data_IF_649073226039
#
_entry.id   IF_649073226039
#
_cell.length_a   1.000
_cell.length_b   1.000
_cell.length_c   1.000
_cell.angle_alpha   90.00
_cell.angle_beta   90.00
_cell.angle_gamma   90.00
#
_symmetry.space_group_name_H-M   'P 1'
#
loop_
_entity.id
_entity.type
_entity.pdbx_description
1 polymer ?
#
# COMPACT_ATOMS: atom_id res chain seq x y z
N UNK A 1 8.96 -0.56 11.21
CA UNK A 1 9.46 -1.16 9.64
C UNK A 1 9.12 0.11 8.71
N UNK A 2 10.30 0.20 7.95
CA UNK A 2 10.74 0.93 6.70
C UNK A 2 10.52 0.24 5.48
N UNK A 3 9.32 -0.69 5.24
CA UNK A 3 8.93 -1.06 4.23
C UNK A 3 8.68 -0.55 2.66
N UNK A 4 8.04 1.08 3.28
CA UNK A 4 8.21 2.35 1.98
C UNK A 4 9.94 2.38 1.58
N UNK A 5 10.68 2.30 2.21
CA UNK A 5 11.98 1.92 1.90
C UNK A 5 12.27 1.16 1.36
N UNK A 6 12.11 -0.43 2.08
CA UNK A 6 12.45 -1.55 1.26
C UNK A 6 12.28 -1.66 -0.08
N UNK A 7 11.05 -1.74 -0.16
CA UNK A 7 10.17 -1.83 -1.33
C UNK A 7 10.16 -0.98 -2.69
N UNK A 8 10.52 0.36 -2.40
CA UNK A 8 10.62 1.35 -3.29
C UNK A 8 12.01 2.59 -2.81
N UNK A 9 12.75 2.60 -1.89
CA UNK A 9 13.63 3.26 -2.01
C UNK A 9 13.27 4.65 -1.30
N UNK A 10 11.97 4.67 -1.29
CA UNK A 10 11.48 6.64 -0.49
C UNK A 10 11.73 6.27 0.77
N UNK A 11 11.46 7.74 1.39
CA UNK A 11 11.28 7.83 3.07
C UNK A 11 9.98 8.31 3.33
N UNK A 12 9.17 7.79 4.51
CA UNK A 12 7.67 8.48 4.51
C UNK A 12 7.48 9.83 4.41
N UNK A 13 6.45 10.61 3.72
CA UNK A 13 6.44 11.69 3.37
C UNK A 13 6.06 12.59 4.44
N UNK A 14 5.76 13.95 4.52
CA UNK A 14 5.68 14.53 5.64
C UNK A 14 4.26 15.01 5.67
N UNK A 15 3.47 15.05 4.44
CA UNK A 15 2.04 15.68 4.35
C UNK A 15 1.11 14.49 4.68
N UNK A 16 -0.32 14.84 5.18
CA UNK A 16 -1.11 13.55 6.12
C UNK A 16 -1.58 13.51 4.50
N UNK A 17 -1.98 11.68 4.57
CA UNK A 17 -2.82 10.96 3.27
C UNK A 17 -3.96 12.02 2.98
N UNK A 18 -4.53 12.42 3.85
CA UNK A 18 -6.11 13.44 3.02
C UNK A 18 -5.68 14.79 2.46
N UNK A 19 -4.84 15.52 2.57
CA UNK A 19 -4.10 16.37 1.59
C UNK A 19 -3.77 16.57 0.94
N UNK A 20 -2.77 15.26 0.43
CA UNK A 20 -2.70 14.50 -0.80
C UNK A 20 -3.77 14.32 -1.42
N UNK A 21 -4.72 12.98 -1.01
CA UNK A 21 -6.31 12.81 -1.92
C UNK A 21 -6.69 14.01 -2.43
N UNK A 22 -7.21 15.16 -1.25
CA UNK A 22 -7.54 16.52 -1.89
C UNK A 22 -7.16 17.06 -3.15
N UNK A 23 -5.37 17.16 -3.28
CA UNK A 23 -4.77 17.88 -4.22
C UNK A 23 -4.99 17.19 -5.56
N UNK A 24 -4.65 15.83 -5.47
CA UNK A 24 -4.93 15.08 -6.24
C UNK A 24 -6.19 15.04 -7.21
N UNK A 25 -7.18 14.97 -6.55
CA UNK A 25 -8.59 15.16 -6.96
C UNK A 25 -9.28 16.20 -7.80
N UNK A 26 -8.41 17.57 -7.30
CA UNK A 26 -8.52 18.84 -8.01
C UNK A 26 -7.81 18.79 -9.25
N UNK A 27 -6.45 18.14 -9.55
CA UNK A 27 -5.25 17.95 -10.18
C UNK A 27 -6.03 16.56 -11.45
N UNK A 28 -7.35 15.96 -11.65
CA UNK A 28 -7.92 14.99 -12.23
C UNK A 28 -6.92 14.15 -12.64
N UNK A 29 -6.54 13.61 -11.18
CA UNK A 29 -5.20 12.61 -11.35
C UNK A 29 -6.01 11.38 -10.91
N UNK A 30 -5.92 9.95 -11.76
CA UNK A 30 -6.69 8.85 -11.60
C UNK A 30 -6.52 8.39 -9.65
N UNK A 31 -7.67 8.31 -9.11
CA UNK A 31 -7.43 8.04 -7.52
C UNK A 31 -6.23 7.23 -7.19
N UNK A 32 -5.82 5.91 -7.74
CA UNK A 32 -5.12 5.15 -8.06
C UNK A 32 -3.66 5.44 -8.54
N UNK A 33 -3.39 6.67 -9.00
CA UNK A 33 -2.42 7.09 -9.72
C UNK A 33 -1.71 7.83 -8.81
N UNK A 34 -2.45 8.64 -7.74
CA UNK A 34 -1.53 9.63 -7.05
C UNK A 34 -0.85 9.13 -5.85
N UNK A 35 0.41 9.79 -5.98
CA UNK A 35 1.99 9.63 -5.17
C UNK A 35 1.43 9.79 -3.85
N UNK A 36 2.78 9.78 -3.20
CA UNK A 36 3.19 9.98 -2.07
C UNK A 36 2.89 11.75 -1.54
N UNK A 37 3.02 12.29 -2.55
CA UNK A 37 3.18 13.92 -2.88
C UNK A 37 2.11 14.67 -3.68
N UNK A 38 1.22 13.41 -3.85
CA UNK A 38 -0.46 14.43 -4.13
C UNK A 38 0.14 14.24 -5.89
N UNK A 39 1.07 14.12 -6.54
CA UNK A 39 1.16 14.19 -7.92
C UNK A 39 1.03 12.72 -8.59
N UNK A 40 1.16 12.43 -9.63
CA UNK A 40 0.81 11.70 -10.95
C UNK A 40 2.16 10.50 -10.35
N UNK A 41 1.42 9.15 -10.17
CA UNK A 41 2.66 8.36 -9.57
C UNK A 41 2.46 6.91 -10.30
N UNK A 42 3.38 6.15 -11.20
CA UNK A 42 2.65 5.46 -12.02
C UNK A 42 2.09 4.23 -10.81
N UNK A 43 2.85 4.42 -9.56
CA UNK A 43 2.81 3.19 -8.30
C UNK A 43 2.42 3.69 -7.19
N UNK A 44 1.68 4.95 -7.67
CA UNK A 44 0.95 5.68 -6.10
C UNK A 44 0.17 4.99 -5.18
N UNK A 45 -0.90 3.84 -6.10
CA UNK A 45 -1.57 3.01 -4.94
C UNK A 45 -0.90 2.29 -3.95
N UNK A 46 0.23 1.83 -4.46
CA UNK A 46 1.05 0.35 -4.24
C UNK A 46 2.15 1.27 -3.35
N UNK A 47 2.68 1.95 -3.46
CA UNK A 47 3.04 3.38 -2.32
C UNK A 47 2.56 3.78 -1.15
N UNK A 48 1.03 4.02 -1.33
CA UNK A 48 0.55 4.75 0.07
C UNK A 48 -0.29 3.10 0.13
N UNK A 49 -0.47 2.38 0.28
CA UNK A 49 -0.54 0.88 0.44
C UNK A 49 0.70 0.55 1.47
N UNK A 50 1.45 0.48 1.04
CA UNK A 50 3.06 0.10 1.41
C UNK A 50 3.30 0.95 2.68
N UNK A 51 2.94 2.55 2.79
CA UNK A 51 2.98 3.52 3.91
C UNK A 51 1.94 3.05 4.92
N UNK A 52 0.63 2.65 4.45
CA UNK A 52 -0.58 2.50 5.48
C UNK A 52 0.17 1.37 6.46
N UNK A 53 0.57 0.10 5.42
CA UNK A 53 1.40 -0.58 6.99
C UNK A 53 2.65 -0.13 7.39
N UNK A 54 3.53 0.55 6.63
CA UNK A 54 4.31 1.16 7.57
C UNK A 54 4.09 1.65 8.66
N UNK A 55 2.56 2.05 8.55
CA UNK A 55 2.21 3.02 9.87
C UNK A 55 1.30 2.42 11.01
N UNK A 56 1.61 0.83 10.47
CA UNK A 56 0.66 -0.21 11.30
C UNK A 56 2.03 -1.15 12.27
N UNK A 57 1.98 -1.27 13.27
CA UNK A 57 3.14 -1.66 14.06
C UNK A 57 2.84 -3.40 14.02
N UNK A 58 1.79 -3.91 14.28
CA UNK A 58 1.11 -5.12 14.09
C UNK A 58 1.59 -5.61 12.69
N UNK A 59 2.31 -5.11 11.90
CA UNK A 59 2.73 -5.72 10.72
C UNK A 59 4.49 -5.53 10.71
N UNK A 60 4.67 -5.02 11.47
CA UNK A 60 6.25 -5.06 11.30
C UNK A 60 6.99 -6.11 11.23
N UNK A 61 6.85 -7.17 11.37
CA UNK A 61 7.74 -8.31 11.51
C UNK A 61 7.69 -9.65 9.70
N UNK A 62 6.59 -8.68 9.11
CA UNK A 62 6.39 -9.19 7.72
C UNK A 62 7.25 -9.09 6.51
N UNK A 63 8.39 -9.28 7.15
CA UNK A 63 9.78 -8.68 6.24
C UNK A 63 9.16 -9.94 4.68
N UNK A 64 8.93 -10.78 4.50
CA UNK A 64 8.56 -11.44 3.32
C UNK A 64 7.75 -11.07 2.74
N UNK A 65 6.58 -10.05 3.05
CA UNK A 65 5.86 -9.65 1.70
C UNK A 65 6.06 -8.62 1.36
N UNK A 66 5.53 -8.86 -0.29
CA UNK A 66 5.69 -7.45 -1.06
C UNK A 66 4.07 -7.08 -1.43
N UNK A 67 4.37 -5.86 -1.48
CA UNK A 67 3.31 -5.11 -2.30
C UNK A 67 3.40 -4.35 -4.02
N UNK A 68 2.59 -4.91 -4.69
CA UNK A 68 2.74 -4.25 -6.07
C UNK A 68 1.09 -3.60 -6.62
N UNK A 69 1.18 -3.09 -7.46
CA UNK A 69 -0.67 -2.71 -8.28
C UNK A 69 -0.39 -3.09 -9.37
N UNK A 70 -1.52 -3.24 -9.98
CA UNK A 70 -2.32 -3.38 -11.30
C UNK A 70 -3.18 -2.70 -11.78
N UNK A 71 -3.60 -1.55 -11.93
CA UNK A 71 -4.36 -0.20 -12.04
C UNK A 71 -4.84 -0.04 -10.69
N UNK A 72 -5.86 -0.27 -10.17
CA UNK A 72 -6.82 0.06 -8.80
C UNK A 72 -6.80 -1.36 -8.49
N UNK A 73 -5.77 -2.19 -8.86
CA UNK A 73 -5.93 -3.59 -8.14
C UNK A 73 -4.65 -3.63 -7.28
N UNK A 74 -4.55 -3.53 -5.40
CA UNK A 74 -3.29 -4.09 -5.13
C UNK A 74 -3.22 -5.41 -4.92
N UNK A 75 -1.69 -6.03 -5.27
CA UNK A 75 -1.41 -7.40 -5.34
C UNK A 75 -0.42 -7.84 -4.57
N UNK A 76 -0.62 -8.27 -3.46
CA UNK A 76 0.41 -8.82 -2.46
C UNK A 76 0.86 -9.87 -2.78
N UNK A 77 1.71 -10.34 -2.13
CA UNK A 77 3.00 -11.22 -2.97
C UNK A 77 4.17 -11.50 -1.90
N UNK A 78 4.25 -13.22 -1.62
CA UNK A 78 5.12 -13.24 -0.86
C UNK A 78 4.65 -14.26 0.56
N UNK A 79 5.41 -14.32 1.34
CA UNK A 79 4.74 -14.88 2.72
C UNK A 79 4.71 -13.77 3.71
N UNK A 80 3.44 -14.36 4.92
CA UNK A 80 2.90 -14.06 5.92
C UNK A 80 3.11 -14.70 6.96
N UNK A 81 3.25 -14.50 8.40
CA UNK A 81 3.43 -15.22 9.95
C UNK A 81 2.07 -16.05 9.71
N UNK A 82 0.85 -15.64 9.11
CA UNK A 82 -0.53 -16.57 9.46
C UNK A 82 -2.04 -15.67 8.69
N UNK A 83 -2.84 -16.30 8.84
CA UNK A 83 -3.82 -15.82 7.84
C UNK A 83 -4.49 -14.40 8.89
N UNK A 84 -4.45 -14.71 9.72
CA UNK A 84 -4.70 -13.26 10.73
C UNK A 84 -4.29 -11.84 10.48
N UNK A 85 -2.75 -12.22 10.08
CA UNK A 85 -2.22 -10.83 9.72
C UNK A 85 -2.49 -10.60 8.10
N UNK A 86 -2.75 -11.62 7.10
CA UNK A 86 -3.14 -11.49 5.70
C UNK A 86 -4.42 -10.75 6.04
N UNK A 87 -5.69 -10.92 6.53
CA UNK A 87 -6.84 -10.26 6.73
C UNK A 87 -6.60 -9.00 7.28
N UNK A 88 -5.79 -8.96 8.13
CA UNK A 88 -5.82 -7.64 8.51
C UNK A 88 -4.79 -6.69 7.12
N UNK A 89 -3.88 -7.13 6.58
CA UNK A 89 -3.33 -6.59 5.74
C UNK A 89 -4.23 -5.95 4.57
N UNK A 90 -5.16 -7.21 4.22
CA UNK A 90 -6.07 -7.18 2.81
C UNK A 90 -7.20 -5.94 3.39
N UNK A 91 -7.42 -5.90 4.62
CA UNK A 91 -8.31 -4.77 5.07
C UNK A 91 -7.88 -3.18 5.22
N UNK A 92 -6.28 -3.13 5.36
CA UNK A 92 -5.75 -1.61 5.58
C UNK A 92 -5.50 -1.44 3.78
N UNK A 93 -5.23 -2.44 2.92
CA UNK A 93 -5.44 -2.22 1.35
C UNK A 93 -6.62 -1.55 0.47
N UNK A 94 -7.35 -2.55 1.14
CA UNK A 94 -9.32 -1.99 0.86
C UNK A 94 -9.23 -0.74 1.34
N UNK A 95 -8.72 -0.02 2.33
CA UNK A 95 -9.00 1.44 2.79
C UNK A 95 -8.53 2.09 1.82
N UNK A 96 -7.53 1.95 1.40
CA UNK A 96 -6.76 3.10 0.40
C UNK A 96 -7.15 3.60 -0.78
N UNK A 97 -7.65 4.60 -0.55
CA UNK A 97 -8.30 5.81 -1.81
C UNK A 97 -7.78 5.32 -3.31
N UNK A 98 -8.24 4.62 -4.01
CA UNK A 98 -8.18 4.32 -5.49
C UNK A 98 -7.93 2.70 -5.82
N UNK A 99 -7.85 1.99 -4.19
CA UNK A 99 -7.78 0.57 -4.56
C UNK A 99 -9.83 0.03 -4.85
N UNK A 100 -9.45 -0.65 -5.40
CA UNK A 100 -10.63 -1.53 -6.18
C UNK A 100 -10.79 -3.18 -5.85
N UNK A 101 -9.65 -3.91 -5.74
CA UNK A 101 -9.78 -5.40 -5.30
C UNK A 101 -8.16 -5.38 -5.11
N UNK A 102 -8.10 -6.37 -3.93
CA UNK A 102 -6.68 -6.81 -3.56
C UNK A 102 -6.47 -8.03 -4.13
N UNK A 103 -5.47 -8.84 -4.29
CA UNK A 103 -5.15 -9.64 -5.10
C UNK A 103 -4.16 -10.60 -4.34
N UNK A 104 -4.46 -11.41 -3.09
CA UNK A 104 -3.65 -12.71 -2.22
C UNK A 104 -3.42 -13.71 -2.81
N UNK A 105 -3.80 -14.08 -4.36
CA UNK A 105 -3.53 -15.43 -5.07
C UNK A 105 -1.49 -15.63 -4.62
N UNK A 106 -1.04 -14.88 -4.58
CA UNK A 106 0.43 -14.99 -4.37
C UNK A 106 0.87 -14.94 -3.20
N UNK A 107 -0.06 -14.38 -2.29
CA UNK A 107 0.53 -14.88 -0.54
C UNK A 107 0.58 -16.05 -0.15
N UNK A 108 1.51 -16.56 0.04
CA UNK A 108 1.34 -17.90 1.66
C UNK A 108 1.66 -17.51 2.69
N UNK A 109 1.13 -18.46 3.63
CA UNK A 109 1.29 -18.29 5.21
C UNK A 109 1.92 -19.58 5.27
N UNK A 110 2.55 -19.13 6.19
CA UNK A 110 3.59 -20.48 7.11
C UNK A 110 2.31 -20.73 8.12
N UNK A 111 1.65 -22.02 8.40
CA UNK A 111 0.79 -22.35 9.57
C UNK A 111 1.53 -22.91 10.65
#
# INVERSE_FOLDING_TARGET
MDWLKRIFGLDKPADAASAIAGKAAAAGIPPERVGLDGKYDESGLAKRVVLAFDETPDLADEDKLWVAQTGSKVVLKGTVSNQATLNKMVAIASKVHGATSVDTSQVKWEG
#
